data_IF_304756829079
#
_entry.id   IF_304756829079
#
_cell.length_a   1.000
_cell.length_b   1.000
_cell.length_c   1.000
_cell.angle_alpha   90.00
_cell.angle_beta   90.00
_cell.angle_gamma   90.00
#
_symmetry.space_group_name_H-M   'P 1'
#
loop_
_entity.id
_entity.type
_entity.pdbx_description
1 polymer ?
#
# COMPACT_ATOMS: atom_id res chain seq x y z
N UNK A 1 -3.11 -4.64 23.40
CA UNK A 1 -2.94 -4.21 21.99
C UNK A 1 -4.05 -4.92 20.88
N UNK A 2 -5.51 -5.28 22.13
CA UNK A 2 -6.37 -5.57 21.31
C UNK A 2 -7.67 -4.40 21.15
N UNK A 3 -7.32 -2.93 21.88
CA UNK A 3 -8.38 -2.22 22.43
C UNK A 3 -8.16 -1.04 21.21
N UNK A 4 -6.69 -0.74 20.61
CA UNK A 4 -6.47 -0.02 19.69
C UNK A 4 -6.08 -0.03 18.12
N UNK A 5 -6.27 0.78 17.38
CA UNK A 5 -5.98 0.39 16.16
C UNK A 5 -5.13 1.94 15.87
N UNK A 6 -4.73 2.21 14.29
CA UNK A 6 -4.18 3.07 13.83
C UNK A 6 -4.98 3.79 12.95
N UNK A 7 -4.93 5.12 12.87
CA UNK A 7 -5.39 6.53 12.35
C UNK A 7 -3.89 6.68 11.49
N UNK A 8 -4.20 6.47 10.19
CA UNK A 8 -2.91 6.37 9.32
C UNK A 8 -3.41 7.98 8.58
N UNK A 9 -2.42 8.81 8.68
CA UNK A 9 -2.35 10.31 8.10
C UNK A 9 -0.93 10.25 6.85
N UNK A 10 -1.60 10.20 5.74
CA UNK A 10 -0.46 9.96 4.42
C UNK A 10 0.45 11.31 4.62
N UNK A 11 0.03 12.70 5.07
CA UNK A 11 1.05 13.54 4.90
C UNK A 11 2.34 13.04 6.60
N UNK A 12 1.55 12.83 7.53
CA UNK A 12 2.08 11.91 8.41
C UNK A 12 3.43 10.74 8.18
N UNK A 13 3.24 10.34 7.47
CA UNK A 13 3.48 9.21 6.70
C UNK A 13 5.24 9.45 6.24
N UNK A 14 4.47 10.28 5.47
CA UNK A 14 5.59 10.61 3.94
C UNK A 14 6.78 11.75 5.25
N UNK A 15 6.60 12.24 5.89
CA UNK A 15 7.11 12.79 7.10
C UNK A 15 8.30 12.17 7.68
N UNK A 16 7.31 10.87 8.18
CA UNK A 16 8.16 9.64 8.99
C UNK A 16 9.35 8.76 7.93
N UNK A 17 9.42 9.81 6.56
CA UNK A 17 10.27 8.69 5.47
C UNK A 17 9.30 7.85 4.61
N UNK A 18 8.28 7.50 4.57
CA UNK A 18 7.34 6.17 4.50
C UNK A 18 6.52 6.63 3.27
N UNK A 19 5.77 5.71 2.08
CA UNK A 19 4.74 6.64 1.71
C UNK A 19 3.62 5.83 2.38
N UNK A 20 2.14 6.44 2.44
CA UNK A 20 1.45 6.18 2.93
C UNK A 20 0.76 4.92 2.54
N UNK A 21 1.08 4.09 1.00
CA UNK A 21 0.66 2.91 0.95
C UNK A 21 1.38 2.05 1.89
N UNK A 22 2.92 2.36 2.22
CA UNK A 22 3.78 1.87 3.14
C UNK A 22 3.37 1.37 4.61
N UNK A 23 2.68 2.93 5.14
CA UNK A 23 2.27 2.55 6.74
C UNK A 23 0.54 1.97 6.74
N UNK A 24 0.24 1.86 5.44
CA UNK A 24 -1.42 1.20 5.68
C UNK A 24 -1.23 -0.55 5.29
N UNK A 25 -0.15 -0.41 4.40
CA UNK A 25 0.06 -2.50 3.96
C UNK A 25 0.45 -2.63 5.71
N UNK A 26 1.34 -1.85 6.22
CA UNK A 26 2.15 -2.64 7.27
C UNK A 26 1.13 -2.57 8.38
N UNK A 27 0.25 -1.21 9.11
CA UNK A 27 -0.96 -1.47 9.73
C UNK A 27 -1.61 -3.03 9.45
N UNK A 28 -2.23 -2.92 8.01
CA UNK A 28 -3.11 -3.97 7.54
C UNK A 28 -2.63 -5.30 8.14
N UNK A 29 -1.27 -5.74 7.51
CA UNK A 29 -0.72 -7.06 8.18
C UNK A 29 -0.74 -7.00 9.65
N UNK A 30 -0.81 -6.22 9.92
CA UNK A 30 -1.04 -6.64 11.56
C UNK A 30 -2.10 -6.57 12.31
N UNK A 31 -3.00 -6.02 11.58
CA UNK A 31 -4.85 -6.25 11.87
C UNK A 31 -4.76 -5.02 12.60
N UNK A 32 -3.80 -4.01 12.38
CA UNK A 32 -4.00 -2.50 13.29
C UNK A 32 -4.59 -1.69 12.32
N UNK A 33 -4.91 -1.66 11.04
CA UNK A 33 -5.44 -0.19 10.29
C UNK A 33 -6.95 -0.24 10.61
N UNK A 34 -7.02 1.31 11.17
CA UNK A 34 -8.81 1.43 11.79
C UNK A 34 -9.15 2.68 10.99
N UNK A 35 -8.58 3.56 10.22
CA UNK A 35 -8.83 4.75 9.77
C UNK A 35 -7.79 5.30 9.18
N UNK A 36 -8.28 6.33 8.22
CA UNK A 36 -7.23 7.08 7.32
C UNK A 36 -7.58 8.36 7.40
N UNK A 37 -6.73 9.17 7.66
CA UNK A 37 -6.35 11.03 7.21
C UNK A 37 -5.59 11.13 5.88
N UNK A 38 -6.73 11.11 4.78
CA UNK A 38 -6.84 11.59 3.18
C UNK A 38 -6.07 12.70 2.97
N UNK A 39 -4.90 13.01 3.40
CA UNK A 39 -4.15 14.25 2.63
C UNK A 39 -2.82 13.81 1.72
N UNK A 40 -2.23 15.03 1.53
CA UNK A 40 -0.90 14.55 1.16
C UNK A 40 0.09 15.66 1.60
N UNK A 41 1.87 15.38 1.77
CA UNK A 41 2.26 16.40 2.15
C UNK A 41 3.24 17.18 0.63
N UNK A 42 4.31 18.02 0.35
CA UNK A 42 4.78 18.24 -0.68
C UNK A 42 6.35 17.33 -0.03
N UNK A 43 6.94 16.70 -1.35
CA UNK A 43 8.26 16.02 -1.06
C UNK A 43 9.44 16.91 -0.80
N UNK A 44 9.44 18.16 -1.40
CA UNK A 44 10.58 19.50 -1.40
C UNK A 44 10.46 20.09 0.24
N UNK A 45 8.84 19.92 1.03
CA UNK A 45 8.51 20.48 2.07
C UNK A 45 8.78 19.87 2.87
N UNK A 46 9.62 19.67 4.65
CA UNK A 46 9.69 18.89 5.17
C UNK A 46 9.11 19.02 6.40
N UNK A 47 7.74 20.02 6.40
CA UNK A 47 6.63 19.97 7.58
C UNK A 47 5.38 19.62 6.75
N UNK A 48 4.14 19.81 7.44
CA UNK A 48 3.07 19.00 7.61
C UNK A 48 2.12 20.09 6.87
N UNK A 49 1.91 19.70 5.29
CA UNK A 49 1.33 20.78 4.37
C UNK A 49 -0.04 20.62 4.15
N UNK A 50 -0.95 19.25 4.85
CA UNK A 50 -2.16 18.74 4.68
C UNK A 50 -2.95 19.52 3.36
N UNK A 51 -2.09 18.59 2.48
CA UNK A 51 -2.87 19.26 1.43
C UNK A 51 -4.09 18.09 1.17
N UNK A 52 -5.29 18.01 0.13
CA UNK A 52 -6.38 17.70 -0.27
C UNK A 52 -5.30 16.53 -1.51
N UNK A 53 -5.54 15.17 -0.73
CA UNK A 53 -4.77 13.91 -1.62
C UNK A 53 -5.47 13.97 -3.16
N UNK A 54 -4.48 14.62 -4.05
CA UNK A 54 -4.87 14.64 -5.76
C UNK A 54 -4.21 13.77 -6.62
N UNK A 55 -3.36 12.98 -5.89
CA UNK A 55 -2.34 11.97 -6.76
C UNK A 55 -3.26 10.59 -6.94
N UNK A 56 -3.67 10.70 -8.01
CA UNK A 56 -4.33 8.87 -8.18
C UNK A 56 -3.46 8.16 -8.14
N UNK A 57 -2.60 7.96 -8.98
CA UNK A 57 -1.01 6.85 -8.06
C UNK A 57 -1.75 6.79 -6.76
N UNK A 58 -1.18 7.55 -6.06
CA UNK A 58 -1.13 7.07 -4.76
C UNK A 58 -2.79 6.82 -3.71
N UNK A 59 -3.62 7.57 -4.12
CA UNK A 59 -4.74 6.88 -4.23
C UNK A 59 -5.45 5.65 -4.47
N UNK A 60 -4.54 5.41 -5.79
CA UNK A 60 -4.88 3.87 -5.99
C UNK A 60 -4.06 2.99 -4.76
N UNK A 61 -3.17 2.71 -4.58
CA UNK A 61 -2.11 2.33 -3.84
C UNK A 61 -3.17 2.12 -2.69
N UNK A 62 -3.22 3.36 -1.63
CA UNK A 62 -4.04 3.65 -0.51
C UNK A 62 -4.98 2.44 -1.12
N UNK A 63 -5.89 2.89 -1.28
CA UNK A 63 -7.19 1.93 -1.99
C UNK A 63 -7.17 0.59 -1.95
N UNK A 64 -5.88 -0.11 -2.89
CA UNK A 64 -5.11 -1.54 -2.92
C UNK A 64 -5.49 -2.12 -1.34
N UNK A 65 -4.79 -1.21 -0.45
CA UNK A 65 -4.65 -1.98 1.17
C UNK A 65 -6.05 -1.48 1.97
N UNK A 66 -6.67 -0.43 1.31
CA UNK A 66 -8.16 -0.29 1.81
C UNK A 66 -9.03 -2.09 1.62
N UNK A 67 -9.00 -2.60 0.38
CA UNK A 67 -9.95 -3.71 -0.58
C UNK A 67 -9.03 -4.86 0.46
N UNK A 68 -7.86 -4.84 0.35
CA UNK A 68 -6.69 -6.02 0.89
C UNK A 68 -7.66 -6.51 2.86
N UNK A 69 -8.02 -5.46 3.28
CA UNK A 69 -7.91 -5.15 4.61
C UNK A 69 -9.76 -5.46 5.05
N UNK A 70 -10.42 -5.67 3.99
CA UNK A 70 -11.93 -5.91 3.83
C UNK A 70 -12.72 -4.32 4.08
N UNK A 71 -11.93 -3.22 4.00
CA UNK A 71 -12.67 -1.96 4.58
C UNK A 71 -12.12 -1.39 5.32
N UNK A 72 -12.68 -0.08 5.90
CA UNK A 72 -12.10 0.13 7.28
C UNK A 72 -13.26 0.39 8.38
N UNK A 73 -14.17 -0.23 8.44
CA UNK A 73 -15.19 0.00 9.21
C UNK A 73 -14.75 -0.67 11.22
N UNK A 74 -14.83 0.40 11.86
CA UNK A 74 -15.84 1.37 12.01
C UNK A 74 -15.06 2.51 11.90
N UNK A 75 -14.14 3.01 11.13
CA UNK A 75 -13.21 3.78 10.82
C UNK A 75 -13.72 4.16 9.26
N UNK A 76 -13.01 5.23 8.32
CA UNK A 76 -12.94 5.90 7.21
C UNK A 76 -12.20 6.33 6.75
N UNK A 77 -12.64 7.47 5.92
CA UNK A 77 -11.67 8.62 5.49
C UNK A 77 -11.74 9.56 5.68
N UNK A 78 -11.03 10.44 6.56
CA UNK A 78 -11.84 11.80 6.78
C UNK A 78 -10.46 12.42 6.26
N UNK A 79 -11.29 14.17 5.68
CA UNK A 79 -9.76 14.71 5.47
C UNK A 79 -9.42 15.69 6.23
N UNK A 80 -8.23 15.06 7.05
CA UNK A 80 -7.59 16.71 7.62
C UNK A 80 -6.76 17.00 6.67
N UNK A 81 -7.34 17.83 6.03
CA UNK A 81 -6.66 18.48 4.83
C UNK A 81 -7.28 20.10 4.62
N UNK A 82 -6.82 21.18 4.37
CA UNK A 82 -6.97 22.54 4.37
C UNK A 82 -7.06 22.84 3.11
N UNK A 83 -7.38 24.20 2.58
CA UNK A 83 -7.32 25.45 1.76
C UNK A 83 -5.80 25.42 1.94
N UNK A 84 -5.31 25.67 0.69
CA UNK A 84 -4.35 26.57 0.47
C UNK A 84 -4.34 28.12 0.91
N UNK A 85 -3.77 28.94 1.89
CA UNK A 85 -3.70 30.33 1.89
C UNK A 85 -4.18 31.09 1.56
N UNK A 86 -3.51 30.84 0.07
CA UNK A 86 -4.29 32.08 -0.91
C UNK A 86 -5.40 31.65 -1.45
N UNK A 87 -6.19 30.43 -1.18
CA UNK A 87 -7.63 29.74 -1.44
C UNK A 87 -8.41 30.26 -0.60
N UNK A 88 -9.04 31.28 -1.02
CA UNK A 88 -9.79 32.21 -0.29
C UNK A 88 -11.39 32.84 -0.35
N UNK A 89 -11.78 32.14 -1.73
CA UNK A 89 -13.32 32.15 -1.77
C UNK A 89 -14.02 30.72 -1.33
N UNK A 90 -15.00 31.10 -0.53
CA UNK A 90 -16.10 30.09 -0.41
C UNK A 90 -16.05 28.63 -0.94
N UNK A 91 -16.05 28.57 -2.07
CA UNK A 91 -16.59 27.76 -3.08
C UNK A 91 -14.94 26.79 -2.88
N UNK A 92 -13.86 27.65 -2.77
CA UNK A 92 -12.72 26.87 -2.68
C UNK A 92 -12.83 25.70 -1.93
N UNK A 93 -13.56 25.27 -0.93
CA UNK A 93 -13.75 24.50 0.28
C UNK A 93 -14.23 23.07 -0.82
N UNK A 94 -15.69 23.42 -1.43
CA UNK A 94 -16.28 22.72 -2.28
C UNK A 94 -15.00 22.23 -3.46
N UNK A 95 -14.28 23.12 -3.86
CA UNK A 95 -13.97 22.35 -4.78
C UNK A 95 -12.43 21.37 -4.27
N UNK A 96 -12.01 21.90 -3.22
CA UNK A 96 -11.01 20.92 -2.95
C UNK A 96 -11.25 19.61 -2.20
N UNK A 97 -12.60 19.68 -1.50
CA UNK A 97 -13.15 18.48 -1.55
C UNK A 97 -13.67 17.33 -2.28
N UNK A 98 -14.41 18.10 -3.45
CA UNK A 98 -14.33 17.43 -4.80
C UNK A 98 -13.36 16.82 -4.74
N UNK A 99 -12.50 17.27 -5.43
CA UNK A 99 -11.28 16.81 -5.63
C UNK A 99 -10.23 15.43 -4.82
N UNK A 100 -10.36 15.38 -3.96
CA UNK A 100 -10.27 14.32 -2.74
C UNK A 100 -11.22 13.34 -3.03
N UNK A 101 -12.15 13.46 -2.90
CA UNK A 101 -13.20 12.29 -3.07
C UNK A 101 -13.67 11.70 -4.24
N UNK A 102 -12.83 12.54 -5.48
CA UNK A 102 -13.37 11.88 -6.79
C UNK A 102 -11.48 11.02 -7.20
N UNK A 103 -10.78 11.66 -6.39
CA UNK A 103 -9.43 10.94 -6.16
C UNK A 103 -9.31 9.83 -5.67
N UNK A 104 -10.04 9.75 -4.19
CA UNK A 104 -10.28 8.36 -3.42
C UNK A 104 -10.77 7.46 -4.58
N UNK A 105 -12.03 7.80 -5.03
CA UNK A 105 -12.97 7.28 -5.43
C UNK A 105 -12.51 6.70 -6.68
N UNK A 106 -12.17 7.45 -7.43
CA UNK A 106 -10.97 7.02 -8.63
C UNK A 106 -10.00 5.96 -8.28
N UNK A 107 -8.85 6.05 -7.32
CA UNK A 107 -8.48 5.35 -6.80
C UNK A 107 -9.01 4.07 -6.69
N UNK A 108 -10.40 4.09 -5.77
CA UNK A 108 -11.06 2.61 -5.63
C UNK A 108 -11.29 1.74 -6.58
N UNK A 109 -11.84 2.35 -7.92
CA UNK A 109 -11.93 1.39 -9.48
C UNK A 109 -10.51 1.30 -9.91
N UNK A 110 -9.64 1.90 -9.69
CA UNK A 110 -8.44 1.70 -10.25
C UNK A 110 -7.98 0.41 -9.39
N UNK A 111 -7.56 0.42 -8.26
CA UNK A 111 -7.44 -0.87 -7.23
C UNK A 111 -8.49 -2.18 -7.05
N UNK A 112 -9.49 -1.75 -7.73
CA UNK A 112 -10.99 -2.79 -7.82
C UNK A 112 -10.55 -3.97 -9.10
N UNK A 113 -10.01 -3.15 -10.41
CA UNK A 113 -9.65 -3.51 -11.29
C UNK A 113 -8.44 -4.42 -11.39
N UNK A 114 -7.04 -3.66 -10.83
CA UNK A 114 -6.05 -4.35 -10.68
C UNK A 114 -6.25 -5.08 -9.67
N UNK A 115 -7.10 -5.78 -8.74
CA UNK A 115 -7.18 -6.98 -8.20
C UNK A 115 -7.65 -7.90 -9.03
N UNK A 116 -9.23 -7.55 -9.76
CA UNK A 116 -9.69 -8.52 -10.57
C UNK A 116 -8.80 -9.01 -11.81
N UNK A 117 -7.92 -8.24 -12.42
CA UNK A 117 -7.02 -8.58 -13.23
C UNK A 117 -6.45 -9.50 -13.15
N UNK A 118 -5.56 -9.48 -11.45
CA UNK A 118 -4.80 -10.31 -11.00
C UNK A 118 -3.31 -10.70 -11.42
N UNK A 119 -2.91 -9.28 -12.78
CA UNK A 119 -1.50 -9.59 -13.59
C UNK A 119 -0.19 -8.94 -12.11
N UNK A 120 -0.70 -8.34 -11.39
CA UNK A 120 0.27 -7.74 -9.96
C UNK A 120 0.12 -8.80 -8.98
N UNK A 121 -0.62 -9.65 -9.06
CA UNK A 121 -0.76 -10.75 -7.77
C UNK A 121 -0.44 -12.26 -8.56
N UNK A 122 -0.26 -12.52 -9.82
CA UNK A 122 0.63 -13.19 -10.66
C UNK A 122 2.45 -12.93 -10.40
N UNK A 123 2.18 -11.73 -10.34
CA UNK A 123 3.78 -11.72 -10.33
C UNK A 123 4.24 -11.79 -9.12
N UNK A 124 3.68 -11.69 -7.63
CA UNK A 124 4.16 -11.78 -6.32
C UNK A 124 3.60 -13.45 -6.43
N UNK A 125 2.79 -14.36 -6.71
CA UNK A 125 2.90 -15.31 -6.49
C UNK A 125 3.73 -16.44 -7.40
N UNK A 126 4.15 -15.71 -8.38
CA UNK A 126 5.67 -16.30 -8.83
C UNK A 126 6.77 -16.41 -8.37
N UNK A 127 7.02 -14.84 -8.03
CA UNK A 127 8.40 -14.98 -6.97
C UNK A 127 8.17 -15.78 -6.17
N UNK A 128 6.84 -16.22 -5.04
CA UNK A 128 7.36 -16.77 -3.69
C UNK A 128 6.68 -18.42 -4.05
N UNK A 129 6.44 -18.78 -5.62
CA UNK A 129 6.31 -20.16 -6.01
C UNK A 129 7.24 -21.54 -5.19
N UNK A 130 8.64 -20.78 -4.75
CA UNK A 130 9.22 -22.14 -4.44
C UNK A 130 8.88 -22.54 -2.54
N UNK A 131 8.61 -21.67 -2.25
CA UNK A 131 7.74 -21.67 -1.16
C UNK A 131 6.50 -22.92 -0.82
N UNK A 132 5.60 -23.14 -2.33
CA UNK A 132 4.77 -23.61 -2.31
C UNK A 132 5.81 -25.56 -1.97
N UNK A 133 6.71 -25.68 -2.39
CA UNK A 133 7.16 -27.07 -2.58
C UNK A 133 7.42 -27.40 -1.56
N UNK A 134 8.17 -28.92 -1.36
CA UNK A 134 8.00 -29.54 -0.51
C UNK A 134 9.14 -29.49 1.24
N UNK A 135 10.24 -28.63 0.44
CA UNK A 135 11.19 -27.92 1.20
C UNK A 135 10.61 -26.71 1.76
N UNK A 136 9.54 -26.33 0.79
CA UNK A 136 9.34 -24.23 1.21
C UNK A 136 8.44 -24.45 2.08
N UNK A 137 7.30 -25.67 2.18
CA UNK A 137 6.61 -25.54 3.49
C UNK A 137 6.76 -26.30 4.37
N UNK A 138 8.40 -26.87 4.57
CA UNK A 138 9.09 -27.54 5.64
C UNK A 138 9.31 -25.91 6.23
N UNK A 139 9.89 -25.09 5.90
CA UNK A 139 10.48 -23.79 6.33
C UNK A 139 9.94 -22.85 6.96
N UNK A 140 8.46 -22.65 6.16
CA UNK A 140 7.26 -22.09 6.83
C UNK A 140 6.82 -22.49 7.73
N UNK A 141 6.65 -24.07 7.77
CA UNK A 141 6.43 -24.33 8.89
C UNK A 141 7.03 -24.20 10.46
N UNK A 142 8.11 -23.89 10.41
CA UNK A 142 9.33 -23.86 11.02
C UNK A 142 10.01 -25.44 11.29
N UNK A 143 9.57 -26.62 10.24
CA UNK A 143 10.27 -27.71 10.73
C UNK A 143 11.40 -27.85 10.10
N UNK A 144 12.36 -26.95 9.58
CA UNK A 144 13.88 -27.08 8.89
C UNK A 144 14.62 -25.94 9.82
N UNK A 145 15.35 -27.00 10.09
CA UNK A 145 16.05 -26.17 10.58
C UNK A 145 17.82 -25.77 9.99
N UNK A 146 18.96 -25.51 10.71
CA UNK A 146 20.25 -25.17 10.27
C UNK A 146 20.88 -26.24 9.73
N UNK A 147 20.49 -27.18 10.34
CA UNK A 147 21.82 -28.71 9.75
C UNK A 147 20.97 -29.01 8.49
N UNK A 148 19.88 -29.36 8.64
CA UNK A 148 18.94 -29.81 7.29
C UNK A 148 19.22 -28.88 5.91
N UNK A 149 18.79 -27.37 6.44
CA UNK A 149 18.97 -26.37 5.33
C UNK A 149 20.35 -26.17 4.99
N UNK A 150 21.72 -26.44 5.89
CA UNK A 150 23.05 -26.26 5.42
C UNK A 150 22.97 -27.90 4.21
N UNK A 151 22.70 -28.60 4.63
CA UNK A 151 22.51 -30.06 4.00
C UNK A 151 21.95 -29.91 2.19
N UNK A 152 21.03 -29.00 2.19
CA UNK A 152 20.34 -29.17 1.33
C UNK A 152 21.22 -27.52 0.18
N UNK A 153 21.45 -26.83 0.98
CA UNK A 153 22.40 -26.03 0.47
C UNK A 153 23.66 -26.28 -0.14
N UNK A 154 24.09 -27.97 0.60
CA UNK A 154 25.38 -28.03 -0.33
C UNK A 154 25.02 -28.96 -1.02
N UNK A 155 23.88 -29.90 -1.22
CA UNK A 155 23.49 -30.72 -2.39
C UNK A 155 23.20 -29.15 -3.47
N UNK A 156 22.37 -28.58 -3.70
CA UNK A 156 22.15 -27.42 -4.48
C UNK A 156 23.89 -26.40 -4.79
N UNK A 157 23.88 -26.70 -5.99
CA UNK A 157 25.09 -25.25 -6.26
C UNK A 157 23.89 -24.22 -5.98
N UNK A 158 25.30 -23.26 -7.06
CA UNK A 158 24.57 -22.05 -7.47
C UNK A 158 23.20 -21.39 -7.29
N UNK A 159 22.45 -20.64 -6.58
CA UNK A 159 20.78 -20.40 -6.89
C UNK A 159 20.98 -19.50 -7.69
N UNK A 160 19.66 -19.85 -8.30
CA UNK A 160 19.31 -19.04 -9.73
C UNK A 160 18.51 -18.49 -9.27
N UNK A 161 18.42 -17.35 -9.38
CA UNK A 161 17.50 -15.77 -8.60
C UNK A 161 16.55 -15.02 -10.16
N UNK A 162 15.38 -15.86 -10.03
CA UNK A 162 14.57 -14.90 -11.27
C UNK A 162 14.67 -13.30 -10.91
N UNK A 163 14.63 -12.77 -12.51
CA UNK A 163 14.11 -11.46 -12.28
C UNK A 163 12.95 -11.01 -11.77
N UNK A 164 12.92 -10.04 -11.17
CA UNK A 164 12.10 -9.57 -10.34
C UNK A 164 10.78 -8.45 -11.16
N UNK A 165 11.13 -8.42 -12.27
CA UNK A 165 10.31 -7.50 -13.13
C UNK A 165 8.95 -6.12 -12.59
N UNK A 166 10.09 -5.63 -11.72
CA UNK A 166 9.87 -4.53 -11.21
C UNK A 166 8.99 -3.23 -12.32
N UNK A 167 9.81 -2.86 -13.52
CA UNK A 167 9.00 -2.45 -14.74
C UNK A 167 8.20 -2.78 -14.70
N UNK A 168 7.70 -3.87 -15.37
CA UNK A 168 6.43 -4.68 -15.78
C UNK A 168 5.59 -4.66 -14.70
N UNK A 169 6.03 -4.53 -13.46
CA UNK A 169 4.75 -4.48 -12.47
C UNK A 169 4.64 -3.09 -12.36
N UNK A 170 5.43 -1.78 -12.48
CA UNK A 170 4.94 -0.54 -13.04
C UNK A 170 4.16 -0.49 -13.92
N UNK A 171 4.22 -0.84 -14.90
CA UNK A 171 3.88 -1.23 -16.35
C UNK A 171 2.28 -0.83 -16.14
N UNK A 172 1.51 -2.33 -15.55
CA UNK A 172 0.46 -2.81 -15.05
C UNK A 172 -0.12 -2.34 -14.57
N UNK A 173 0.76 -1.60 -13.54
CA UNK A 173 -0.10 -0.42 -12.42
C UNK A 173 -0.45 0.92 -13.37
N UNK A 174 0.53 1.49 -13.88
CA UNK A 174 -0.03 2.65 -14.42
C UNK A 174 -1.02 2.34 -15.89
N UNK A 175 -0.94 1.59 -16.47
CA UNK A 175 -2.32 1.25 -16.97
C UNK A 175 -3.63 1.09 -16.98
N UNK A 176 -3.66 0.98 -15.77
CA UNK A 176 -5.28 1.00 -14.61
C UNK A 176 -5.52 2.37 -13.96
N UNK A 177 -4.32 3.63 -14.21
CA UNK A 177 -4.93 4.72 -13.70
C UNK A 177 -5.79 5.60 -14.75
#
# INVERSE_FOLDING_TARGET
MHEFKLNIECNHATLSGHSCHHELETARINGLLGNIDANTGDPQIGWDTDQFLTDIGEGTMVMISVIRNGGLAPGGFNFDAKLRRESTDVEDLFIAHISGMDTLARGLRNAAKLIEDGSLGELVKKRYQSFDSEIGQQIEAGKADFDFLEKKAMEWGEPKVPSAKQELAEMFFQSSL
#
